data_IF_895388104681
#
_entry.id   IF_895388104681
#
_cell.length_a   1.000
_cell.length_b   1.000
_cell.length_c   1.000
_cell.angle_alpha   90.00
_cell.angle_beta   90.00
_cell.angle_gamma   90.00
#
_symmetry.space_group_name_H-M   'P 1'
#
loop_
_entity.id
_entity.type
_entity.pdbx_description
1 polymer ?
#
# COMPACT_ATOMS: atom_id res chain seq x y z
N UNK A 1 0.36 58.64 -9.38
CA UNK A 1 -0.95 57.64 -9.15
C UNK A 1 -0.40 56.41 -9.62
N UNK A 2 0.17 55.23 -9.22
CA UNK A 2 0.21 53.81 -8.03
C UNK A 2 -0.87 53.45 -9.62
N UNK A 3 -0.29 52.71 -10.02
CA UNK A 3 0.08 50.99 -9.67
C UNK A 3 -0.80 50.68 -8.61
N UNK A 4 -1.53 49.22 -9.20
CA UNK A 4 -1.98 47.81 -8.23
C UNK A 4 -2.73 47.63 -8.98
N UNK A 5 -3.44 45.92 -9.69
CA UNK A 5 -1.91 44.84 -9.09
C UNK A 5 -2.97 43.46 -10.04
N UNK A 6 -2.21 43.67 -11.30
CA UNK A 6 -2.62 42.69 -12.26
C UNK A 6 -1.46 41.20 -12.02
N UNK A 7 -1.48 40.82 -10.69
CA UNK A 7 -0.56 39.55 -10.54
C UNK A 7 -1.34 38.63 -9.37
N UNK A 8 -2.09 37.48 -9.97
CA UNK A 8 -2.51 36.36 -9.13
C UNK A 8 -2.51 34.82 -9.55
N UNK A 9 -2.58 34.61 -11.03
CA UNK A 9 -2.41 33.77 -11.69
C UNK A 9 -1.10 33.11 -11.30
N UNK A 10 0.17 33.07 -11.57
CA UNK A 10 1.36 31.53 -11.06
C UNK A 10 1.31 30.93 -10.66
N UNK A 11 0.67 31.25 -9.26
CA UNK A 11 1.14 31.00 -7.93
C UNK A 11 -0.02 29.92 -7.73
N UNK A 12 -1.56 30.17 -7.85
CA UNK A 12 -2.62 28.79 -8.34
C UNK A 12 -1.95 27.63 -8.88
N UNK A 13 -1.04 27.47 -10.32
CA UNK A 13 -0.93 26.66 -11.06
C UNK A 13 0.25 26.22 -10.32
N UNK A 14 1.34 26.45 -9.58
CA UNK A 14 2.42 25.81 -9.08
C UNK A 14 1.80 25.03 -7.92
N UNK A 15 0.88 25.62 -7.48
CA UNK A 15 0.30 24.82 -6.27
C UNK A 15 -0.29 23.70 -6.86
N UNK A 16 -1.14 23.66 -7.33
CA UNK A 16 -2.37 22.77 -8.25
C UNK A 16 -0.92 21.58 -9.18
N UNK A 17 0.22 21.68 -9.54
CA UNK A 17 1.42 20.77 -9.86
C UNK A 17 2.11 20.54 -9.12
N UNK A 18 2.36 20.93 -8.11
CA UNK A 18 3.11 20.51 -6.52
C UNK A 18 2.06 19.31 -6.14
N UNK A 19 1.12 19.61 -6.39
CA UNK A 19 -0.57 18.64 -5.10
C UNK A 19 0.05 17.75 -6.26
N UNK A 20 -0.30 17.96 -8.10
CA UNK A 20 0.02 16.70 -8.47
C UNK A 20 0.81 15.60 -8.43
N UNK A 21 1.78 16.28 -8.62
CA UNK A 21 3.29 15.99 -8.31
C UNK A 21 3.70 14.83 -6.90
N UNK A 22 3.03 15.68 -5.91
CA UNK A 22 2.95 15.17 -4.68
C UNK A 22 2.14 13.97 -4.65
N UNK A 23 0.86 13.71 -4.93
CA UNK A 23 -0.31 13.37 -5.35
C UNK A 23 0.08 11.71 -6.30
N UNK A 24 1.10 12.12 -7.63
CA UNK A 24 1.37 11.12 -8.36
C UNK A 24 2.82 10.36 -7.67
N UNK A 25 3.80 11.15 -6.62
CA UNK A 25 5.00 10.15 -5.84
C UNK A 25 4.37 9.54 -4.73
N UNK A 26 3.33 9.87 -4.18
CA UNK A 26 2.41 9.54 -3.58
C UNK A 26 2.12 7.71 -3.97
N UNK A 27 1.13 8.26 -4.78
CA UNK A 27 0.71 6.78 -5.50
C UNK A 27 1.75 5.54 -6.31
N UNK A 28 3.03 6.51 -6.91
CA UNK A 28 4.44 5.39 -7.05
C UNK A 28 5.02 4.55 -6.10
N UNK A 29 5.27 5.20 -4.62
CA UNK A 29 5.52 4.48 -3.66
C UNK A 29 5.14 3.48 -3.07
N UNK A 30 3.60 3.22 -2.62
CA UNK A 30 2.33 2.72 -2.48
C UNK A 30 2.73 1.10 -3.74
N UNK A 31 2.78 1.65 -4.82
CA UNK A 31 2.68 0.61 -5.81
C UNK A 31 3.80 0.15 -6.33
N UNK A 32 5.05 0.82 -5.63
CA UNK A 32 6.86 0.10 -5.58
C UNK A 32 7.06 -0.60 -4.90
N UNK A 33 6.67 -0.40 -3.65
CA UNK A 33 6.37 -1.74 -2.94
C UNK A 33 6.12 -2.71 -2.86
N UNK A 34 4.61 -2.68 -3.31
CA UNK A 34 4.24 -3.72 -3.56
C UNK A 34 4.67 -5.04 -4.56
N UNK A 35 5.18 -4.30 -5.91
CA UNK A 35 5.78 -4.96 -6.83
C UNK A 35 6.92 -5.65 -6.44
N UNK A 36 8.02 -4.48 -5.92
CA UNK A 36 9.04 -4.78 -5.41
C UNK A 36 8.90 -6.14 -4.37
N UNK A 37 8.14 -6.41 -3.66
CA UNK A 37 8.66 -7.39 -2.63
C UNK A 37 7.70 -8.91 -3.33
N UNK A 38 6.83 -8.76 -4.53
CA UNK A 38 6.18 -9.88 -5.14
C UNK A 38 7.56 -10.27 -6.09
N UNK A 39 8.30 -9.44 -6.85
CA UNK A 39 9.28 -9.78 -7.57
C UNK A 39 10.22 -10.13 -6.87
N UNK A 40 10.58 -10.02 -5.57
CA UNK A 40 11.94 -10.12 -4.68
C UNK A 40 11.49 -11.95 -4.26
N UNK A 41 10.39 -12.12 -3.88
CA UNK A 41 9.74 -12.99 -3.45
C UNK A 41 10.03 -14.33 -4.81
N UNK A 42 9.26 -14.28 -5.99
CA UNK A 42 9.67 -14.75 -7.30
C UNK A 42 11.27 -15.07 -7.19
N UNK A 43 12.21 -13.98 -7.65
CA UNK A 43 13.20 -14.68 -7.15
C UNK A 43 13.89 -15.58 -6.58
N UNK A 44 13.67 -15.09 -5.37
CA UNK A 44 13.84 -16.25 -4.34
C UNK A 44 13.31 -17.28 -4.18
N UNK A 45 12.16 -17.71 -4.72
CA UNK A 45 11.99 -19.17 -4.84
C UNK A 45 12.79 -19.51 -5.76
N UNK A 46 13.25 -19.14 -7.39
CA UNK A 46 13.82 -19.18 -8.59
C UNK A 46 15.51 -19.26 -8.01
N UNK A 47 15.68 -18.39 -7.04
CA UNK A 47 17.18 -18.87 -6.18
C UNK A 47 17.36 -20.40 -5.35
N UNK A 48 16.04 -20.40 -4.85
CA UNK A 48 15.75 -21.59 -4.30
C UNK A 48 15.50 -22.92 -4.92
N UNK A 49 15.23 -22.89 -6.05
CA UNK A 49 15.03 -23.66 -6.89
C UNK A 49 16.27 -24.44 -7.85
N UNK A 50 16.82 -22.79 -7.94
CA UNK A 50 18.25 -23.70 -8.41
C UNK A 50 19.33 -24.02 -7.40
N UNK A 51 19.39 -23.71 -6.87
CA UNK A 51 20.28 -24.11 -5.56
C UNK A 51 19.93 -25.99 -5.43
N UNK A 52 18.33 -26.08 -5.18
CA UNK A 52 18.10 -27.38 -5.20
C UNK A 52 18.21 -28.54 -6.49
N UNK A 53 18.17 -27.88 -7.09
CA UNK A 53 18.80 -28.71 -8.42
C UNK A 53 20.14 -28.67 -8.36
N UNK A 54 21.25 -27.43 -7.89
CA UNK A 54 22.15 -28.03 -7.87
C UNK A 54 22.75 -29.18 -6.80
N UNK A 55 21.93 -29.22 -5.83
CA UNK A 55 22.12 -30.15 -4.77
C UNK A 55 22.22 -31.63 -5.40
N UNK A 56 21.04 -31.29 -5.73
CA UNK A 56 20.54 -32.90 -6.29
C UNK A 56 21.72 -33.46 -7.83
N UNK A 57 21.85 -32.73 -8.42
CA UNK A 57 22.60 -32.96 -9.53
C UNK A 57 23.98 -32.69 -9.45
N UNK A 58 24.83 -31.95 -8.62
CA UNK A 58 26.34 -32.00 -9.01
C UNK A 58 26.66 -33.31 -8.60
N UNK A 59 27.98 -34.00 -8.32
CA UNK A 59 28.87 -35.18 -8.26
C UNK A 59 28.82 -34.75 -6.62
N UNK A 60 28.93 -35.91 -6.04
CA UNK A 60 29.48 -35.96 -4.30
C UNK A 60 30.96 -35.65 -4.55
N UNK A 61 31.64 -35.15 -3.79
CA UNK A 61 32.98 -34.74 -3.34
C UNK A 61 33.88 -36.08 -3.51
N UNK A 62 34.91 -36.34 -4.61
CA UNK A 62 35.84 -37.36 -4.15
C UNK A 62 36.54 -37.27 -2.80
N UNK A 63 36.00 -38.38 -1.78
CA UNK A 63 36.68 -38.64 -0.79
C UNK A 63 37.56 -37.63 -0.13
N UNK A 64 36.97 -37.59 1.31
CA UNK A 64 37.28 -36.52 2.31
C UNK A 64 36.30 -36.48 3.58
N UNK A 65 37.24 -35.30 4.84
CA UNK A 65 35.48 -34.53 5.61
C UNK A 65 34.84 -33.78 4.92
N UNK A 66 34.05 -33.42 4.88
CA UNK A 66 33.45 -32.41 4.24
C UNK A 66 32.09 -32.02 4.80
N UNK A 67 31.65 -30.78 4.70
CA UNK A 67 30.14 -30.09 5.00
C UNK A 67 29.30 -30.17 3.54
N UNK A 68 28.72 -31.16 4.15
CA UNK A 68 27.90 -31.20 3.33
C UNK A 68 27.03 -29.89 2.76
N UNK A 69 26.62 -29.75 1.49
CA UNK A 69 25.83 -28.42 0.78
C UNK A 69 24.47 -28.65 1.32
N UNK A 70 24.14 -27.62 1.35
CA UNK A 70 22.71 -27.22 2.12
C UNK A 70 21.84 -25.59 1.75
N UNK A 71 20.99 -25.78 1.53
CA UNK A 71 20.21 -24.68 1.86
C UNK A 71 19.18 -23.91 3.09
N UNK A 72 19.90 -22.84 3.08
CA UNK A 72 19.62 -22.32 4.67
C UNK A 72 18.81 -21.20 4.75
N UNK A 73 17.73 -21.25 3.66
CA UNK A 73 16.82 -20.11 3.63
C UNK A 73 17.46 -18.58 2.79
N UNK A 74 18.49 -18.46 2.92
CA UNK A 74 18.96 -16.95 2.51
C UNK A 74 20.03 -17.38 1.21
N UNK A 75 21.08 -18.61 1.65
CA UNK A 75 22.12 -18.64 -0.03
C UNK A 75 21.95 -19.93 0.12
N UNK A 76 22.56 -20.61 -1.16
CA UNK A 76 23.10 -21.60 -1.59
C UNK A 76 24.45 -22.36 -1.18
N UNK A 77 24.74 -23.33 -0.18
CA UNK A 77 26.01 -23.32 0.29
C UNK A 77 26.31 -24.65 -0.64
N UNK A 78 27.41 -24.51 -1.43
CA UNK A 78 28.42 -26.62 -1.81
C UNK A 78 28.84 -26.55 -0.76
N UNK A 79 29.47 -28.19 -1.25
CA UNK A 79 30.27 -28.71 -0.28
C UNK A 79 31.41 -28.06 -0.18
N UNK A 80 31.70 -28.40 0.96
CA UNK A 80 33.05 -27.49 1.52
C UNK A 80 34.06 -28.51 2.41
N UNK A 81 35.66 -28.44 2.14
CA UNK A 81 36.33 -29.31 2.51
C UNK A 81 36.24 -29.04 4.43
N UNK A 82 36.71 -29.85 5.05
CA UNK A 82 37.10 -29.84 6.36
C UNK A 82 37.73 -28.66 6.52
N UNK A 83 37.91 -27.23 7.31
CA UNK A 83 38.61 -26.51 7.92
C UNK A 83 38.61 -25.40 7.10
N UNK A 84 37.84 -25.63 6.34
CA UNK A 84 38.31 -24.23 4.90
C UNK A 84 36.64 -23.30 5.11
N UNK A 85 36.96 -22.12 4.78
CA UNK A 85 36.32 -20.89 4.88
C UNK A 85 35.69 -20.71 3.26
N UNK A 86 34.42 -21.00 3.21
CA UNK A 86 33.39 -20.85 1.59
C UNK A 86 32.84 -19.76 1.53
N UNK A 87 33.54 -18.95 0.61
CA UNK A 87 32.34 -17.57 0.23
C UNK A 87 31.52 -17.73 -1.32
N UNK A 88 30.37 -17.12 -0.71
CA UNK A 88 29.40 -17.02 -2.00
C UNK A 88 28.77 -16.00 -2.33
N UNK A 89 28.65 -15.61 -3.74
CA UNK A 89 27.95 -14.13 -3.48
C UNK A 89 27.27 -13.90 -3.53
N UNK A 90 26.45 -12.33 -3.40
CA UNK A 90 25.29 -12.35 -2.39
C UNK A 90 24.42 -12.54 -3.08
N UNK A 91 22.91 -12.95 -2.51
CA UNK A 91 21.89 -13.59 -3.53
C UNK A 91 21.05 -12.61 -4.37
N UNK A 92 21.33 -13.18 -5.60
CA UNK A 92 20.22 -11.93 -6.82
C UNK A 92 19.23 -11.77 -6.51
N UNK A 93 18.53 -12.53 -5.41
CA UNK A 93 17.17 -11.88 -5.09
C UNK A 93 16.79 -10.98 -4.03
N UNK A 94 18.20 -10.46 -3.68
CA UNK A 94 17.89 -8.92 -2.88
C UNK A 94 17.28 -7.98 -3.44
N UNK A 95 16.74 -6.73 -2.72
CA UNK A 95 15.87 -5.78 -3.51
C UNK A 95 16.97 -5.23 -3.55
N UNK A 96 18.29 -4.46 -3.26
CA UNK A 96 19.41 -3.86 -3.39
C UNK A 96 20.54 -4.83 -3.80
N UNK A 97 20.86 -6.09 -4.05
CA UNK A 97 21.42 -6.45 -4.55
C UNK A 97 22.49 -5.58 -6.03
N UNK A 98 21.94 -4.72 -6.67
CA UNK A 98 22.80 -3.89 -7.48
C UNK A 98 24.04 -3.11 -6.75
N UNK A 99 23.77 -3.22 -5.28
CA UNK A 99 25.02 -2.04 -4.51
C UNK A 99 25.84 -3.54 -4.04
N UNK A 100 25.25 -4.61 -3.23
CA UNK A 100 25.96 -5.72 -3.45
C UNK A 100 26.25 -6.37 -4.17
N UNK A 101 26.18 -6.15 -5.42
CA UNK A 101 26.74 -7.54 -6.33
C UNK A 101 28.49 -8.06 -6.19
N UNK A 102 29.39 -7.45 -5.62
CA UNK A 102 30.35 -7.51 -5.86
C UNK A 102 30.68 -8.02 -3.95
N UNK A 103 29.42 -8.28 -2.93
CA UNK A 103 29.93 -8.93 -1.82
C UNK A 103 29.57 -10.33 -1.69
N UNK A 104 30.41 -10.85 -0.88
CA UNK A 104 29.90 -12.43 -0.55
C UNK A 104 29.56 -12.75 1.23
N UNK A 105 28.85 -13.78 1.10
CA UNK A 105 28.55 -14.05 2.76
C UNK A 105 29.53 -15.48 2.70
N UNK A 106 30.11 -15.29 3.48
CA UNK A 106 30.48 -16.64 4.32
C UNK A 106 30.43 -17.57 4.94
N UNK A 107 30.78 -18.79 5.37
CA UNK A 107 30.48 -19.80 5.92
C UNK A 107 31.77 -20.57 6.50
N UNK A 108 32.45 -21.22 7.35
CA UNK A 108 32.99 -21.93 7.54
C UNK A 108 32.72 -23.24 7.86
N UNK A 109 33.57 -24.38 7.17
CA UNK A 109 32.99 -25.69 7.65
C UNK A 109 34.52 -26.46 8.85
N UNK A 110 34.00 -26.96 9.57
CA UNK A 110 35.03 -27.00 10.80
C UNK A 110 35.60 -28.71 10.25
N UNK A 111 36.90 -28.33 11.48
CA UNK A 111 37.77 -29.65 11.23
C UNK A 111 37.23 -30.85 11.08
N UNK A 112 36.13 -31.03 12.10
CA UNK A 112 35.09 -32.53 12.28
C UNK A 112 33.65 -32.42 10.54
N UNK A 113 34.03 -32.05 9.82
CA UNK A 113 33.01 -31.77 9.02
C UNK A 113 31.95 -31.25 9.10
N UNK A 114 31.61 -30.84 10.35
CA UNK A 114 29.86 -29.92 10.42
C UNK A 114 30.63 -28.10 10.48
N UNK A 115 29.26 -28.00 9.97
CA UNK A 115 29.37 -25.99 10.02
C UNK A 115 29.65 -25.54 10.95
N UNK A 116 30.21 -24.51 11.31
CA UNK A 116 30.49 -24.08 12.43
C UNK A 116 29.23 -23.43 13.26
N UNK A 117 29.33 -23.17 14.14
CA UNK A 117 27.90 -22.96 15.10
C UNK A 117 28.46 -21.69 15.77
N UNK A 118 27.75 -20.12 15.99
CA UNK A 118 27.81 -19.30 16.63
C UNK A 118 27.41 -19.48 18.35
N UNK A 119 27.97 -18.91 19.24
CA UNK A 119 27.71 -18.62 20.87
C UNK A 119 25.82 -19.25 20.57
N UNK A 120 25.21 -18.69 19.92
CA UNK A 120 23.77 -19.49 20.34
C UNK A 120 23.19 -20.76 19.66
N UNK A 121 24.02 -21.55 19.04
CA UNK A 121 23.90 -22.95 18.64
C UNK A 121 23.62 -22.65 17.20
N UNK A 122 23.38 -21.84 16.57
CA UNK A 122 23.01 -21.21 14.96
C UNK A 122 24.32 -21.85 14.24
N UNK A 123 24.02 -22.16 12.95
CA UNK A 123 25.31 -22.35 12.30
C UNK A 123 25.72 -20.57 11.78
N UNK A 124 26.81 -20.45 12.14
CA UNK A 124 27.51 -19.26 11.82
C UNK A 124 27.75 -18.66 9.89
N UNK A 125 27.46 -17.91 9.78
CA UNK A 125 27.27 -16.74 8.65
C UNK A 125 27.91 -15.40 8.54
N UNK A 126 28.76 -15.09 7.95
CA UNK A 126 29.01 -13.54 8.00
C UNK A 126 28.71 -13.10 6.37
N UNK A 127 27.18 -12.15 6.36
CA UNK A 127 26.71 -11.38 5.54
C UNK A 127 26.58 -9.88 5.46
N UNK A 128 27.71 -9.00 6.43
CA UNK A 128 27.91 -8.18 6.58
C UNK A 128 27.96 -7.30 5.13
N UNK A 129 28.67 -7.97 4.10
CA UNK A 129 28.84 -7.23 2.56
C UNK A 129 27.56 -7.51 1.97
N UNK A 130 26.94 -7.90 2.54
CA UNK A 130 25.33 -8.38 1.63
C UNK A 130 23.92 -7.36 2.50
N UNK A 131 24.38 -6.56 3.19
CA UNK A 131 23.54 -6.01 4.59
C UNK A 131 22.98 -4.13 3.63
N UNK A 132 21.86 -3.98 3.87
CA UNK A 132 21.36 -2.82 2.69
C UNK A 132 22.28 -1.49 3.85
N UNK A 133 22.37 -0.36 2.99
CA UNK A 133 23.38 0.59 3.82
C UNK A 133 22.65 1.24 4.69
N UNK A 134 23.01 1.73 6.49
CA UNK A 134 21.84 2.20 7.60
C UNK A 134 21.26 3.14 7.19
N UNK A 135 22.16 4.27 6.50
CA UNK A 135 21.39 5.63 5.92
C UNK A 135 20.21 5.29 5.21
N UNK A 136 20.10 4.63 4.48
CA UNK A 136 18.65 3.93 3.89
C UNK A 136 17.96 3.25 4.70
N UNK A 137 18.04 2.30 5.30
CA UNK A 137 17.05 2.03 6.58
C UNK A 137 16.50 2.92 7.53
N UNK A 138 17.42 4.24 8.13
CA UNK A 138 16.95 5.33 8.76
C UNK A 138 15.85 5.93 8.56
N UNK A 139 16.40 6.10 7.14
CA UNK A 139 15.15 7.23 6.21
C UNK A 139 14.50 6.57 6.49
N UNK A 140 13.99 5.31 5.42
CA UNK A 140 12.45 4.49 5.59
C UNK A 140 11.90 4.08 6.78
N UNK A 141 12.36 4.03 7.66
CA UNK A 141 11.94 4.01 9.23
C UNK A 141 11.62 5.41 9.75
N UNK A 142 11.97 6.46 9.57
CA UNK A 142 11.32 7.52 9.51
C UNK A 142 10.08 7.62 8.85
N UNK A 143 10.43 7.65 8.01
CA UNK A 143 8.95 7.71 6.75
C UNK A 143 8.10 6.51 7.15
N UNK A 144 8.08 5.42 7.42
CA UNK A 144 7.36 4.30 8.31
C UNK A 144 6.49 4.82 8.98
N UNK A 145 7.37 5.56 10.22
CA UNK A 145 7.07 5.83 12.14
C UNK A 145 5.74 7.02 11.58
N UNK A 146 6.19 7.99 10.61
CA UNK A 146 5.44 9.28 10.05
C UNK A 146 4.07 8.94 9.50
N UNK A 147 4.38 7.83 8.66
CA UNK A 147 2.85 6.78 7.97
C UNK A 147 1.88 6.75 9.31
N UNK A 148 2.44 5.73 9.98
CA UNK A 148 1.66 5.41 11.29
C UNK A 148 1.13 6.13 12.35
N UNK A 149 2.10 7.46 12.58
CA UNK A 149 1.27 8.88 13.09
C UNK A 149 0.31 9.44 12.44
N UNK A 150 0.27 9.53 10.82
CA UNK A 150 -0.65 10.24 10.07
C UNK A 150 -1.93 9.06 10.03
N UNK A 151 -2.15 7.94 9.86
CA UNK A 151 -2.72 6.58 10.15
C UNK A 151 -3.65 7.15 11.47
N UNK A 152 -2.56 6.92 12.68
CA UNK A 152 -3.45 7.08 14.04
C UNK A 152 -4.44 8.27 14.34
N UNK A 153 -3.59 9.78 14.01
CA UNK A 153 -4.78 10.68 13.68
C UNK A 153 -6.12 10.91 12.84
N UNK A 154 -5.60 10.17 11.16
CA UNK A 154 -6.97 10.33 10.30
C UNK A 154 -8.16 9.35 11.42
N UNK A 155 -7.46 8.27 11.78
CA UNK A 155 -8.29 6.66 11.91
C UNK A 155 -8.99 7.77 13.11
N UNK A 156 -8.52 8.19 14.14
CA UNK A 156 -9.17 9.12 15.45
C UNK A 156 -9.87 9.80 15.37
N UNK A 157 -9.73 10.50 13.96
CA UNK A 157 -10.38 11.99 13.57
C UNK A 157 -12.05 11.28 12.71
N UNK A 158 -11.72 9.95 11.85
CA UNK A 158 -12.59 9.71 11.63
C UNK A 158 -14.02 8.86 12.42
N UNK A 159 -13.05 8.74 13.37
CA UNK A 159 -14.03 7.26 14.87
C UNK A 159 -15.27 8.51 14.78
N UNK A 160 -14.19 9.95 15.37
CA UNK A 160 -14.90 10.55 16.27
C UNK A 160 -16.12 11.46 14.90
N UNK A 161 -15.67 11.84 13.88
CA UNK A 161 -16.49 12.13 12.83
C UNK A 161 -17.48 11.46 12.28
N UNK A 162 -17.57 9.75 12.83
CA UNK A 162 -18.42 8.76 12.12
C UNK A 162 -20.32 9.22 13.66
N UNK A 163 -19.14 9.02 14.93
CA UNK A 163 -20.46 9.32 15.91
C UNK A 163 -21.03 9.86 15.72
N UNK A 164 -20.30 11.63 15.25
CA UNK A 164 -21.20 12.85 15.11
C UNK A 164 -22.06 12.66 14.33
N UNK A 165 -21.77 12.46 13.26
CA UNK A 165 -22.41 12.45 11.91
C UNK A 165 -23.95 11.49 12.12
N UNK A 166 -23.45 10.14 12.80
CA UNK A 166 -24.02 9.44 12.52
C UNK A 166 -25.92 9.89 13.24
N UNK A 167 -25.17 10.17 14.90
CA UNK A 167 -26.08 10.79 15.74
C UNK A 167 -26.98 11.71 14.76
N UNK A 168 -26.09 12.70 14.29
CA UNK A 168 -26.93 13.92 13.45
C UNK A 168 -27.88 13.52 12.25
N UNK A 169 -27.39 12.70 11.72
CA UNK A 169 -28.13 11.88 10.67
C UNK A 169 -29.38 11.38 11.18
N UNK A 170 -29.89 10.39 12.38
CA UNK A 170 -30.74 10.03 13.20
C UNK A 170 -31.28 10.63 13.50
N UNK A 171 -30.76 12.14 13.85
CA UNK A 171 -32.42 13.35 14.27
C UNK A 171 -32.76 13.74 13.38
N UNK A 172 -32.01 14.22 11.88
CA UNK A 172 -33.10 14.41 11.38
C UNK A 172 -33.35 13.96 9.90
N UNK A 173 -33.58 12.27 10.78
CA UNK A 173 -34.42 11.36 9.84
C UNK A 173 -35.42 10.96 10.89
N UNK A 174 -35.25 11.13 11.97
CA UNK A 174 -36.16 10.63 12.94
C UNK A 174 -37.73 11.65 13.21
N UNK A 175 -37.09 13.12 13.29
CA UNK A 175 -37.48 14.26 13.32
C UNK A 175 -38.46 14.79 11.99
N UNK A 176 -39.80 14.30 12.03
CA UNK A 176 -40.42 14.89 10.54
C UNK A 176 -40.66 16.16 9.87
N UNK A 177 -40.69 16.66 11.00
CA UNK A 177 -40.51 18.44 11.27
C UNK A 177 -39.67 18.99 10.53
N UNK A 178 -38.50 17.92 10.82
CA UNK A 178 -37.16 18.71 10.42
C UNK A 178 -37.01 18.15 8.86
N UNK A 179 -37.82 17.61 7.89
CA UNK A 179 -37.80 17.19 6.77
C UNK A 179 -38.08 18.02 5.82
N UNK A 180 -37.28 18.85 5.61
CA UNK A 180 -37.53 20.01 4.63
C UNK A 180 -36.47 19.51 3.45
N UNK A 181 -36.20 20.46 2.07
CA UNK A 181 -35.54 20.10 1.01
C UNK A 181 -34.01 19.95 1.21
N UNK A 182 -33.95 21.32 1.84
CA UNK A 182 -32.21 21.57 2.67
C UNK A 182 -32.29 20.58 3.22
N UNK A 183 -32.61 20.10 3.99
CA UNK A 183 -32.34 18.80 5.56
C UNK A 183 -32.27 17.98 4.37
N UNK A 184 -32.77 17.26 3.31
CA UNK A 184 -32.47 16.44 2.83
C UNK A 184 -31.37 16.65 1.61
N UNK A 185 -30.99 17.45 1.52
CA UNK A 185 -29.49 17.92 0.98
C UNK A 185 -28.05 17.71 1.90
N UNK A 186 -28.60 17.72 3.07
CA UNK A 186 -27.92 17.88 4.37
C UNK A 186 -27.41 16.30 4.52
N UNK A 187 -28.58 15.59 4.61
CA UNK A 187 -29.00 14.27 5.02
C UNK A 187 -27.88 13.29 3.60
N UNK A 188 -28.12 13.27 2.92
CA UNK A 188 -27.31 12.96 1.98
C UNK A 188 -25.74 13.38 2.02
N UNK A 189 -25.58 14.77 2.21
CA UNK A 189 -23.93 15.05 2.64
C UNK A 189 -23.13 14.38 3.62
N UNK A 190 -24.29 14.20 4.76
CA UNK A 190 -23.77 13.38 6.01
C UNK A 190 -23.45 11.99 5.92
N UNK A 191 -24.27 10.69 4.89
CA UNK A 191 -24.67 10.31 3.92
C UNK A 191 -23.39 9.44 3.58
N UNK A 192 -22.87 10.48 2.93
CA UNK A 192 -21.76 10.52 2.02
C UNK A 192 -20.44 10.53 2.70
N UNK A 193 -20.42 11.44 3.66
CA UNK A 193 -19.33 11.33 4.81
C UNK A 193 -18.90 10.40 5.65
N UNK A 194 -20.23 9.89 5.74
CA UNK A 194 -20.40 8.67 6.84
C UNK A 194 -19.81 7.54 5.78
N UNK A 195 -20.16 7.43 4.88
CA UNK A 195 -19.63 6.34 4.20
C UNK A 195 -18.01 6.52 2.98
N UNK A 196 -17.84 7.64 3.36
CA UNK A 196 -16.35 7.73 3.28
C UNK A 196 -15.24 7.40 4.37
N UNK A 197 -15.94 7.89 5.46
CA UNK A 197 -14.94 7.21 6.63
C UNK A 197 -15.02 6.00 7.00
N UNK A 198 -16.28 5.27 6.43
CA UNK A 198 -16.47 3.66 6.58
C UNK A 198 -15.72 3.44 5.49
N UNK A 199 -15.42 3.46 4.35
CA UNK A 199 -14.49 2.89 3.66
C UNK A 199 -13.20 3.13 3.40
N UNK A 200 -12.55 3.97 4.26
CA UNK A 200 -11.36 4.58 4.80
C UNK A 200 -10.73 3.67 5.74
N UNK A 201 -11.94 3.12 6.62
CA UNK A 201 -11.21 2.59 7.74
C UNK A 201 -11.34 1.07 7.60
N UNK A 202 -12.49 0.49 6.43
CA UNK A 202 -12.27 -0.53 5.91
C UNK A 202 -11.04 -1.32 5.14
N UNK A 203 -10.45 -0.19 4.14
CA UNK A 203 -9.66 -0.52 3.38
C UNK A 203 -8.33 -0.43 4.10
N UNK A 204 -8.03 0.24 5.32
CA UNK A 204 -6.83 0.18 6.18
C UNK A 204 -7.27 -0.95 7.08
N UNK A 205 -8.39 -1.32 7.42
CA UNK A 205 -8.41 -2.69 8.51
C UNK A 205 -7.82 -3.84 7.28
N UNK A 206 -8.36 -3.57 6.04
CA UNK A 206 -7.70 -4.98 5.10
C UNK A 206 -6.78 -4.60 4.74
N UNK A 207 -5.57 -3.40 4.95
CA UNK A 207 -4.34 -3.46 4.67
C UNK A 207 -3.67 -3.74 5.81
N UNK A 208 -4.27 -3.54 6.57
CA UNK A 208 -3.10 -3.78 8.25
C UNK A 208 -3.24 -5.37 8.17
N UNK A 209 -4.45 -5.93 7.92
CA UNK A 209 -4.69 -7.72 7.88
C UNK A 209 -3.65 -8.08 6.77
N UNK A 210 -3.07 -7.32 5.93
CA UNK A 210 -2.62 -8.04 5.18
C UNK A 210 -0.77 -7.66 4.92
N UNK A 211 -0.79 -6.36 5.51
CA UNK A 211 0.69 -6.00 5.66
C UNK A 211 1.10 -6.10 7.17
N UNK A 212 0.61 -5.68 8.13
CA UNK A 212 0.74 -5.21 9.56
C UNK A 212 0.84 -6.88 10.27
N UNK A 213 0.89 -8.16 9.48
CA UNK A 213 0.81 -9.02 10.77
C UNK A 213 2.74 -9.26 9.77
N UNK A 214 3.49 -8.58 10.86
CA UNK A 214 4.79 -8.30 11.21
C UNK A 214 5.38 -10.21 10.29
N UNK A 215 6.04 -10.10 9.43
CA UNK A 215 6.38 -10.96 8.61
C UNK A 215 6.89 -12.72 9.14
N UNK A 216 6.35 -12.87 10.25
CA UNK A 216 7.04 -14.15 10.84
C UNK A 216 6.78 -15.07 10.45
N UNK A 217 5.83 -16.07 9.68
CA UNK A 217 6.53 -17.40 9.46
C UNK A 217 6.12 -17.42 7.37
N UNK A 218 7.22 -18.04 7.09
CA UNK A 218 7.25 -18.31 5.41
C UNK A 218 6.10 -19.04 5.01
N UNK A 219 5.44 -19.73 5.60
CA UNK A 219 3.94 -19.95 5.44
C UNK A 219 2.89 -19.22 5.41
N UNK A 220 2.85 -18.16 5.48
CA UNK A 220 1.60 -17.00 5.75
C UNK A 220 2.13 -16.09 4.09
N UNK A 221 3.24 -15.80 3.58
CA UNK A 221 3.49 -15.59 2.54
C UNK A 221 2.98 -16.21 1.30
N UNK A 222 2.72 -17.92 1.23
CA UNK A 222 1.79 -17.78 0.08
C UNK A 222 -0.15 -18.25 0.23
N UNK A 223 -0.50 -17.85 1.46
CA UNK A 223 -1.64 -17.53 1.84
C UNK A 223 -1.96 -15.77 1.66
N UNK A 224 -1.03 -15.12 1.78
CA UNK A 224 -1.62 -13.77 2.19
C UNK A 224 -1.39 -12.91 0.64
N UNK A 225 -0.90 -14.06 -0.42
CA UNK A 225 -0.77 -13.76 -1.96
C UNK A 225 -2.10 -14.50 -2.17
N UNK A 226 -3.22 -15.03 -1.21
CA UNK A 226 -4.37 -15.57 -1.93
C UNK A 226 -5.09 -14.68 -2.78
N UNK A 227 -5.31 -14.95 -3.95
CA UNK A 227 -6.00 -14.53 -5.02
C UNK A 227 -7.71 -13.82 -4.71
N UNK A 228 -7.96 -14.70 -3.68
CA UNK A 228 -9.15 -13.97 -2.60
C UNK A 228 -9.31 -13.02 -1.56
N UNK A 229 -8.03 -12.97 -0.99
CA UNK A 229 -7.71 -11.28 -0.21
C UNK A 229 -7.48 -10.26 -1.15
N UNK A 230 -6.56 -10.48 -1.94
CA UNK A 230 -6.03 -9.66 -2.95
C UNK A 230 -7.48 -9.11 -3.82
N UNK A 231 -8.03 -9.93 -4.29
CA UNK A 231 -9.75 -9.29 -5.10
C UNK A 231 -10.23 -8.55 -3.70
N UNK A 232 -10.47 -8.97 -2.16
CA UNK A 232 -11.68 -7.95 -1.45
C UNK A 232 -10.31 -6.63 -1.36
N UNK A 233 -9.23 -6.53 -1.41
CA UNK A 233 -8.39 -5.53 -0.87
C UNK A 233 -8.67 -4.32 -1.89
N UNK A 234 -8.61 -5.06 -3.81
CA UNK A 234 -8.89 -4.18 -4.62
C UNK A 234 -10.52 -3.49 -5.12
N UNK A 235 -11.50 -4.35 -4.41
CA UNK A 235 -12.63 -3.96 -4.42
C UNK A 235 -12.84 -2.79 -2.99
N UNK A 236 -12.05 -2.72 -1.94
CA UNK A 236 -11.68 -2.10 -0.88
C UNK A 236 -11.81 -0.22 -1.62
N UNK A 237 -10.75 -0.87 -1.94
CA UNK A 237 -10.22 0.69 -2.76
C UNK A 237 -10.99 1.19 -3.72
N UNK A 238 -11.60 0.39 -4.45
CA UNK A 238 -12.85 0.62 -5.53
C UNK A 238 -13.71 1.25 -4.70
N UNK A 239 -14.04 0.60 -3.68
CA UNK A 239 -15.33 1.20 -3.15
C UNK A 239 -14.64 2.63 -2.40
N UNK A 240 -13.95 2.64 -2.03
CA UNK A 240 -13.35 4.24 -1.29
C UNK A 240 -13.07 5.35 -2.37
N UNK A 241 -12.51 4.52 -3.30
CA UNK A 241 -12.19 5.82 -4.40
C UNK A 241 -13.05 6.63 -4.69
N UNK A 242 -15.03 5.23 -5.03
CA UNK A 242 -15.98 6.34 -5.00
C UNK A 242 -16.67 6.96 -3.89
N UNK A 243 -16.58 6.81 -2.73
CA UNK A 243 -16.81 7.21 -1.55
C UNK A 243 -16.39 8.52 -1.49
N UNK A 244 -14.99 8.48 -1.99
CA UNK A 244 -14.22 10.12 -2.01
C UNK A 244 -14.73 10.58 -2.85
N UNK A 245 -14.59 10.48 -4.33
CA UNK A 245 -15.49 10.83 -5.18
C UNK A 245 -17.44 11.42 -4.73
N UNK A 246 -17.89 10.70 -4.76
CA UNK A 246 -18.98 11.00 -3.63
C UNK A 246 -19.55 12.11 -3.14
N UNK A 247 -18.48 11.97 -1.90
CA UNK A 247 -18.47 13.17 -0.53
C UNK A 247 -18.41 14.19 -1.73
N UNK A 248 -17.19 14.84 -2.18
CA UNK A 248 -16.56 16.04 -2.90
C UNK A 248 -17.98 16.36 -4.16
N UNK A 249 -18.66 15.33 -4.41
CA UNK A 249 -19.92 15.81 -5.60
C UNK A 249 -21.12 16.08 -4.66
N UNK A 250 -21.14 15.60 -3.53
CA UNK A 250 -22.25 16.01 -2.68
C UNK A 250 -21.88 17.64 -2.33
N UNK A 251 -20.71 17.79 -1.98
CA UNK A 251 -20.07 19.11 -1.63
C UNK A 251 -20.50 20.26 -2.64
N UNK A 252 -19.84 19.96 -3.77
CA UNK A 252 -20.14 20.43 -4.89
C UNK A 252 -21.73 20.82 -4.78
N UNK A 253 -22.58 19.81 -4.95
CA UNK A 253 -24.20 19.63 -5.03
C UNK A 253 -24.63 20.90 -4.01
N UNK A 254 -24.73 21.07 -2.55
CA UNK A 254 -24.73 21.63 -1.44
C UNK A 254 -24.27 23.03 -2.11
N UNK A 255 -23.11 22.96 -2.34
CA UNK A 255 -22.23 24.50 -2.89
C UNK A 255 -23.33 25.01 -3.88
N UNK A 256 -23.56 24.27 -4.98
CA UNK A 256 -24.40 24.75 -6.09
C UNK A 256 -26.13 24.84 -5.89
N UNK A 257 -26.37 24.26 -5.04
CA UNK A 257 -27.88 24.37 -4.43
C UNK A 257 -27.95 25.68 -3.57
N UNK A 258 -26.95 25.92 -2.81
CA UNK A 258 -26.92 27.53 -2.04
C UNK A 258 -26.90 28.58 -2.62
N UNK A 259 -26.34 28.49 -4.02
CA UNK A 259 -26.15 29.67 -5.11
C UNK A 259 -27.37 29.75 -6.02
N UNK A 260 -28.08 28.59 -6.43
CA UNK A 260 -29.08 28.86 -6.56
C UNK A 260 -30.43 29.36 -5.59
N UNK A 261 -30.45 28.99 -5.06
CA UNK A 261 -30.90 29.82 -4.03
C UNK A 261 -31.16 31.14 -3.69
N UNK A 262 -29.68 31.23 -3.82
CA UNK A 262 -29.34 32.92 -3.70
C UNK A 262 -29.64 33.87 -4.75
N UNK A 263 -29.15 33.35 -6.00
CA UNK A 263 -29.59 33.95 -7.32
C UNK A 263 -30.29 33.58 -7.90
N UNK A 264 -31.10 32.59 -7.97
CA UNK A 264 -32.50 31.97 -8.57
C UNK A 264 -33.66 31.65 -7.58
N UNK A 265 -33.89 32.85 -6.83
CA UNK A 265 -35.46 32.52 -6.07
C UNK A 265 -36.42 32.24 -7.25
N UNK A 266 -36.61 32.70 -8.36
CA UNK A 266 -37.18 32.54 -9.57
C UNK A 266 -37.74 31.40 -10.27
N UNK A 267 -36.99 30.18 -9.78
CA UNK A 267 -37.04 29.26 -10.94
C UNK A 267 -37.29 27.83 -10.05
N UNK A 268 -37.64 27.57 -8.67
CA UNK A 268 -37.54 26.56 -8.23
C UNK A 268 -39.02 26.06 -8.32
N UNK A 269 -39.63 25.19 -9.42
CA UNK A 269 -40.64 24.38 -9.56
C UNK A 269 -40.14 22.62 -9.10
N UNK A 270 -41.51 22.49 -8.39
CA UNK A 270 -41.81 21.34 -7.58
C UNK A 270 -41.21 19.85 -7.90
N UNK A 271 -40.28 19.62 -8.71
CA UNK A 271 -39.54 18.43 -9.52
C UNK A 271 -38.15 18.33 -9.28
N UNK A 272 -37.39 18.47 -8.39
CA UNK A 272 -36.22 18.93 -9.38
C UNK A 272 -35.03 18.26 -7.89
N UNK A 273 -35.41 17.39 -7.31
CA UNK A 273 -34.30 16.46 -6.21
C UNK A 273 -33.75 15.50 -6.87
N UNK A 274 -34.49 14.77 -8.09
CA UNK A 274 -33.81 13.56 -8.77
C UNK A 274 -32.44 14.04 -9.65
N UNK A 275 -32.25 15.43 -10.04
CA UNK A 275 -30.57 15.80 -10.72
C UNK A 275 -29.89 16.05 -9.71
N UNK A 276 -30.05 16.55 -8.53
CA UNK A 276 -29.41 16.52 -7.51
C UNK A 276 -28.50 15.04 -6.66
N UNK A 277 -29.28 14.53 -6.82
CA UNK A 277 -29.55 13.37 -6.26
C UNK A 277 -28.54 12.09 -7.33
N UNK A 278 -29.11 12.54 -8.80
CA UNK A 278 -27.77 11.94 -9.89
C UNK A 278 -26.56 12.84 -9.96
N UNK A 279 -26.27 13.80 -10.02
CA UNK A 279 -25.49 14.85 -9.49
C UNK A 279 -24.43 14.19 -8.55
N UNK A 280 -24.99 13.98 -7.27
CA UNK A 280 -24.05 13.48 -6.35
C UNK A 280 -23.78 12.22 -6.47
N UNK A 281 -24.61 11.18 -6.76
CA UNK A 281 -23.98 9.97 -6.55
C UNK A 281 -24.04 8.86 -8.12
N UNK A 282 -24.52 9.71 -9.20
CA UNK A 282 -24.19 9.07 -10.37
C UNK A 282 -22.87 9.78 -11.15
N UNK A 283 -22.59 10.90 -10.79
CA UNK A 283 -21.31 11.07 -11.30
C UNK A 283 -20.39 10.72 -10.69
N UNK A 284 -19.77 9.86 -9.13
CA UNK A 284 -18.90 9.29 -9.29
C UNK A 284 -18.37 8.15 -10.05
N UNK A 285 -19.55 7.45 -9.65
CA UNK A 285 -20.06 6.16 -10.70
C UNK A 285 -19.50 6.32 -12.24
N UNK A 286 -19.55 7.51 -13.52
CA UNK A 286 -19.02 7.24 -14.16
C UNK A 286 -17.30 7.99 -14.39
N UNK A 287 -16.78 7.89 -13.36
CA UNK A 287 -15.62 7.98 -13.13
C UNK A 287 -15.15 7.03 -12.71
N UNK A 288 -15.60 6.08 -11.68
CA UNK A 288 -14.90 4.94 -11.08
C UNK A 288 -15.06 4.01 -11.87
N UNK A 289 -15.97 3.67 -12.69
CA UNK A 289 -16.48 2.45 -13.19
C UNK A 289 -15.01 2.12 -15.02
N UNK A 290 -15.21 3.32 -15.31
CA UNK A 290 -14.04 3.14 -16.41
C UNK A 290 -12.45 3.03 -15.98
N UNK A 291 -12.21 3.81 -14.54
CA UNK A 291 -10.93 3.49 -14.15
C UNK A 291 -10.59 2.04 -13.96
N UNK A 292 -11.59 1.40 -13.19
CA UNK A 292 -12.18 -0.02 -12.75
C UNK A 292 -11.63 -0.67 -13.69
N UNK A 293 -12.63 -0.68 -15.04
CA UNK A 293 -12.15 -1.51 -15.96
C UNK A 293 -10.80 -1.10 -16.59
N UNK A 294 -9.86 -0.25 -16.53
CA UNK A 294 -8.49 0.41 -17.49
C UNK A 294 -7.66 -0.68 -15.70
N UNK A 295 -8.13 -0.50 -14.66
CA UNK A 295 -6.91 -1.24 -13.97
C UNK A 295 -7.21 -2.51 -13.79
N UNK A 296 -7.91 -3.45 -14.59
CA UNK A 296 -8.69 -4.48 -14.57
C UNK A 296 -8.17 -4.67 -16.03
N UNK A 297 -8.27 -4.34 -16.83
CA UNK A 297 -7.87 -4.66 -18.36
C UNK A 297 -6.06 -4.52 -18.13
N UNK A 298 -5.55 -3.70 -17.09
CA UNK A 298 -3.75 -3.47 -17.38
C UNK A 298 -3.43 -4.41 -16.50
N UNK A 299 -3.76 -5.12 -15.29
CA UNK A 299 -3.47 -6.22 -14.69
C UNK A 299 -3.68 -7.03 -14.95
N UNK A 300 -4.62 -7.99 -15.98
CA UNK A 300 -4.60 -9.05 -16.80
C UNK A 300 -3.88 -9.23 -17.78
N UNK A 301 -2.95 -8.25 -18.20
CA UNK A 301 -2.43 -8.10 -19.24
C UNK A 301 -0.79 -8.26 -19.12
N UNK A 302 -0.28 -8.13 -17.75
CA UNK A 302 0.69 -8.39 -17.12
C UNK A 302 0.90 -9.65 -16.54
#
# INVERSE_FOLDING_TARGET
SSLLSFSSEPRMLKKKVLICLLVLCLKTTDIASGVVLEETYQKWIQYKDDCIQMIMNEPLSPGGLFCNRTFDRYACWPDASAGSLVNISCPFYLPWYEKVSQGVVRRRCGFDGLWERDDSGHVWRDKSQCEEEEEVTSHELWFKQMMVNFRMVYTVGYSISLLTLSTALVILLSLRKLRCSRNYIHANLFLSLILRAVSVIIKDTMLERHWGREIVKQTDVGEMLSHQAAIGCRMAQAVMQYCVLANHCWFFGEAVYLYSVLIASVFIDNNKHLPYICLGWGTPLLFVIPWVVMKLLKENKE
#
